data_IF_861611032826
#
_entry.id   IF_861611032826
#
_cell.length_a   1.000
_cell.length_b   1.000
_cell.length_c   1.000
_cell.angle_alpha   90.00
_cell.angle_beta   90.00
_cell.angle_gamma   90.00
#
_symmetry.space_group_name_H-M   'P 1'
#
loop_
_entity.id
_entity.type
_entity.pdbx_description
1 polymer ?
#
# COMPACT_ATOMS: atom_id res chain seq x y z
N UNK A 1 3.57 -5.77 16.18
CA UNK A 1 2.57 -5.07 16.21
C UNK A 1 1.43 -5.82 15.21
N UNK A 2 0.25 -4.81 14.99
CA UNK A 2 -0.31 -5.54 13.88
C UNK A 2 -0.26 -4.51 12.92
N UNK A 3 -0.21 -5.57 11.59
CA UNK A 3 -0.24 -4.85 10.19
C UNK A 3 -1.28 -3.75 10.10
N UNK A 4 -0.89 -2.59 9.29
CA UNK A 4 -1.69 -1.53 9.61
C UNK A 4 -3.30 -2.01 8.20
N UNK A 5 -4.13 -1.69 8.54
CA UNK A 5 -5.68 -2.18 8.27
C UNK A 5 -5.19 -1.00 6.58
N UNK A 6 -6.27 -1.88 5.57
CA UNK A 6 -6.39 -0.79 4.19
C UNK A 6 -6.27 0.66 5.00
N UNK A 7 -7.65 1.00 5.44
CA UNK A 7 -7.83 2.17 5.73
C UNK A 7 -6.92 3.33 6.26
N UNK A 8 -5.94 2.64 6.91
CA UNK A 8 -4.70 2.92 8.09
C UNK A 8 -3.56 3.36 7.24
N UNK A 9 -3.43 2.51 5.81
CA UNK A 9 -2.88 2.91 4.50
C UNK A 9 -3.08 3.94 3.46
N UNK A 10 -4.39 4.85 3.54
CA UNK A 10 -4.54 5.58 2.66
C UNK A 10 -4.35 6.78 3.10
N UNK A 11 -3.78 7.36 3.87
CA UNK A 11 -3.07 8.50 4.22
C UNK A 11 -1.59 8.30 3.83
N UNK A 12 -1.29 7.03 4.30
CA UNK A 12 0.79 7.38 3.69
C UNK A 12 0.90 7.22 2.55
N UNK A 13 -0.03 6.97 1.84
CA UNK A 13 0.11 6.07 0.02
C UNK A 13 -0.93 7.62 -0.43
N UNK A 14 -1.63 8.45 -0.10
CA UNK A 14 -1.43 9.81 -0.47
C UNK A 14 -0.21 10.82 -0.17
N UNK A 15 0.41 10.65 0.81
CA UNK A 15 1.69 11.57 0.50
C UNK A 15 2.39 11.11 0.49
N UNK A 16 2.78 9.54 -0.23
CA UNK A 16 3.87 9.40 -1.09
C UNK A 16 3.20 9.63 -2.21
N UNK A 17 2.65 9.52 -3.09
CA UNK A 17 1.93 9.69 -4.63
C UNK A 17 2.10 11.51 -4.29
N UNK A 18 2.12 12.07 -3.68
CA UNK A 18 1.78 13.90 -3.39
C UNK A 18 3.00 14.13 -3.70
N UNK A 19 4.24 13.17 -3.41
CA UNK A 19 5.69 13.39 -3.55
C UNK A 19 5.81 13.37 -4.76
N UNK A 20 5.73 12.55 -5.52
CA UNK A 20 5.71 11.70 -7.16
C UNK A 20 5.83 12.55 -8.03
N UNK A 21 6.64 13.04 -8.95
CA UNK A 21 6.48 13.97 -9.82
C UNK A 21 5.81 13.27 -11.53
N UNK A 22 5.95 12.08 -11.24
CA UNK A 22 5.38 10.93 -12.27
C UNK A 22 4.64 10.14 -11.68
N UNK A 23 3.76 9.19 -12.70
CA UNK A 23 2.72 7.84 -12.35
C UNK A 23 4.19 6.62 -11.76
N UNK A 24 3.78 6.26 -10.56
CA UNK A 24 4.46 5.19 -10.46
C UNK A 24 3.88 3.87 -10.43
N UNK A 25 4.54 2.75 -10.31
CA UNK A 25 4.29 1.22 -11.14
C UNK A 25 3.16 1.27 -9.57
N UNK A 26 2.99 0.04 -9.17
CA UNK A 26 2.10 0.09 -7.91
C UNK A 26 2.83 -1.37 -7.10
N UNK A 27 3.81 -2.19 -7.80
CA UNK A 27 4.77 -2.60 -7.17
C UNK A 27 5.76 -1.99 -6.17
N UNK A 28 6.47 -0.62 -6.90
CA UNK A 28 7.05 0.40 -6.17
C UNK A 28 6.30 0.69 -5.45
N UNK A 29 5.53 1.51 -5.63
CA UNK A 29 4.43 2.08 -4.64
C UNK A 29 4.51 1.45 -3.35
N UNK A 30 3.74 -0.21 -3.56
CA UNK A 30 4.39 -1.21 -2.23
C UNK A 30 5.37 -1.20 -1.40
N UNK A 31 6.72 -1.22 -2.07
CA UNK A 31 7.77 -1.33 -1.50
C UNK A 31 8.39 0.16 -1.16
N UNK A 32 7.97 1.43 -1.47
CA UNK A 32 8.29 2.67 -0.69
C UNK A 32 7.56 2.55 0.66
N UNK A 33 6.21 2.27 0.66
CA UNK A 33 5.23 2.35 1.84
C UNK A 33 5.85 1.34 2.29
N UNK A 34 6.27 0.20 2.28
CA UNK A 34 6.79 -1.03 3.38
C UNK A 34 7.74 -0.19 4.04
N UNK A 35 8.87 0.29 3.36
CA UNK A 35 9.97 0.92 3.74
C UNK A 35 10.21 1.97 4.48
N UNK A 36 9.15 2.90 4.53
CA UNK A 36 8.81 4.14 5.50
C UNK A 36 7.68 3.42 6.74
N UNK A 37 7.00 1.93 6.55
CA UNK A 37 6.09 1.84 7.54
C UNK A 37 7.17 1.62 8.99
N UNK A 38 8.21 1.47 8.88
CA UNK A 38 8.91 0.52 10.32
C UNK A 38 8.44 -0.79 10.21
N UNK A 39 7.88 -1.49 9.77
CA UNK A 39 7.32 -2.91 9.80
C UNK A 39 8.43 -4.15 9.98
N UNK A 40 8.38 -5.01 10.30
CA UNK A 40 9.62 -5.83 10.68
C UNK A 40 9.49 -6.60 9.06
N UNK A 41 10.38 -7.52 8.70
CA UNK A 41 10.79 -8.13 7.64
C UNK A 41 9.65 -9.25 7.73
N UNK A 42 9.55 -10.23 8.88
CA UNK A 42 8.53 -11.12 9.16
C UNK A 42 6.88 -10.50 8.85
N UNK A 43 7.12 -9.12 9.35
CA UNK A 43 5.64 -8.93 9.50
C UNK A 43 5.25 -8.40 7.91
N UNK A 44 6.25 -7.74 6.83
CA UNK A 44 5.93 -7.54 5.76
C UNK A 44 5.88 -9.16 4.68
N UNK A 45 6.28 -10.21 5.51
CA UNK A 45 6.10 -11.10 5.06
C UNK A 45 5.07 -12.67 5.02
N UNK A 46 4.20 -12.35 6.16
CA UNK A 46 2.91 -12.51 6.27
C UNK A 46 2.04 -12.56 4.86
N UNK A 47 1.56 -13.84 4.77
CA UNK A 47 0.57 -14.13 3.68
C UNK A 47 -0.55 -14.43 4.23
N UNK A 48 -1.33 -13.64 2.77
CA UNK A 48 -2.58 -14.28 3.01
C UNK A 48 -3.02 -15.74 2.65
N UNK A 49 -4.42 -16.62 3.64
CA UNK A 49 -4.39 -17.93 3.00
C UNK A 49 -4.69 -18.28 1.86
N UNK A 50 -4.73 -17.48 1.31
CA UNK A 50 -4.60 -18.01 -0.23
C UNK A 50 -3.25 -18.10 -1.27
N UNK A 51 -1.87 -17.66 -0.37
CA UNK A 51 -0.66 -17.95 -0.28
C UNK A 51 0.03 -16.90 -1.22
N UNK A 52 -1.17 -16.44 -2.60
CA UNK A 52 -0.61 -15.61 -3.10
C UNK A 52 0.24 -14.45 -3.14
N UNK A 53 -0.42 -13.78 -2.01
CA UNK A 53 0.24 -12.36 -1.71
C UNK A 53 0.46 -12.36 -0.47
N UNK A 54 1.11 -11.20 -0.20
CA UNK A 54 1.48 -11.32 1.40
C UNK A 54 0.18 -9.62 1.81
N UNK A 55 -0.41 -10.05 3.27
CA UNK A 55 -0.80 -8.94 3.23
C UNK A 55 -0.71 -7.99 3.46
N UNK A 56 0.55 -7.11 3.42
CA UNK A 56 0.43 -5.86 3.43
C UNK A 56 0.25 -5.38 1.77
N UNK A 57 0.60 -6.29 0.88
CA UNK A 57 0.76 -5.93 -0.61
C UNK A 57 -1.55 -5.54 -0.95
N UNK A 58 -1.76 -6.69 0.02
CA UNK A 58 -3.24 -7.16 -0.86
C UNK A 58 -4.18 -5.24 -0.23
N UNK A 59 -3.46 -5.33 1.00
CA UNK A 59 -4.24 -4.14 2.16
C UNK A 59 -4.01 -2.97 1.50
N UNK A 60 -2.43 -2.73 0.59
CA UNK A 60 -1.98 -1.48 -0.19
C UNK A 60 -3.01 -1.31 -1.57
N UNK A 61 -3.00 -2.78 -2.03
CA UNK A 61 -3.67 -2.61 -3.04
C UNK A 61 -5.75 -2.21 -2.60
N UNK A 62 -5.77 -2.26 -1.68
CA UNK A 62 -7.48 -2.30 -0.98
C UNK A 62 -7.63 -0.26 -1.29
N UNK A 63 -6.34 -0.04 -0.33
CA UNK A 63 -5.90 1.56 -0.29
C UNK A 63 -6.18 1.79 -1.48
N UNK A 64 -5.37 1.53 -2.59
CA UNK A 64 -5.33 2.71 -3.74
C UNK A 64 -6.60 2.14 -4.05
N UNK A 65 -7.48 1.07 -4.74
CA UNK A 65 -8.80 0.96 -4.98
C UNK A 65 -9.59 2.27 -4.54
N UNK A 66 -9.98 2.32 -3.15
CA UNK A 66 -10.60 3.09 -2.37
C UNK A 66 -10.13 4.62 -2.74
N UNK A 67 -8.78 4.42 -2.70
CA UNK A 67 -8.60 5.97 -3.14
C UNK A 67 -9.06 6.54 -4.48
N UNK A 68 -9.02 5.43 -5.30
CA UNK A 68 -9.52 5.98 -6.71
C UNK A 68 -10.70 6.31 -6.97
N UNK A 69 -11.55 5.37 -6.37
CA UNK A 69 -12.94 5.03 -6.52
C UNK A 69 -13.60 6.44 -5.81
N UNK A 70 -12.78 7.48 -4.45
CA UNK A 70 -13.49 8.34 -3.93
C UNK A 70 -12.89 9.60 -5.11
N UNK A 71 -11.98 9.81 -6.19
CA UNK A 71 -11.70 10.06 -7.00
C UNK A 71 -10.52 11.22 -6.75
N UNK A 72 -9.74 10.63 -5.65
CA UNK A 72 -8.37 11.15 -4.83
C UNK A 72 -7.18 10.57 -5.35
N UNK A 73 -7.25 9.56 -6.43
CA UNK A 73 -6.18 9.20 -7.16
C UNK A 73 -6.78 8.88 -8.77
N UNK A 74 -5.65 9.14 -9.38
CA UNK A 74 -6.22 8.79 -10.91
C UNK A 74 -5.43 7.30 -11.23
N UNK A 75 -6.02 6.36 -11.86
CA UNK A 75 -5.50 5.28 -12.92
C UNK A 75 -5.74 5.37 -14.03
N UNK A 76 -4.35 5.26 -14.70
CA UNK A 76 -4.70 4.91 -16.13
C UNK A 76 -4.93 4.05 -16.53
#
# INVERSE_FOLDING_TARGET
MSLPTYDQLMLPLLKLLSEQQEAIKFGEMARLLAESSGLSQEELSLRLSSGTKTVFYDRTGWAKTYLAKAGLINQP
#
